data_IF_162392728404
#
_entry.id   IF_162392728404
#
_cell.length_a   1.000
_cell.length_b   1.000
_cell.length_c   1.000
_cell.angle_alpha   90.00
_cell.angle_beta   90.00
_cell.angle_gamma   90.00
#
_symmetry.space_group_name_H-M   'P 1'
#
loop_
_entity.id
_entity.type
_entity.pdbx_description
1 polymer ?
#
# COMPACT_ATOMS: atom_id res chain seq x y z
N UNK A 1 -6.26 -3.02 -10.15
CA UNK A 1 -6.58 -3.87 -9.58
C UNK A 1 -7.48 -3.05 -8.40
N UNK A 2 -8.71 -4.23 -8.13
CA UNK A 2 -9.88 -3.77 -6.86
C UNK A 2 -9.25 -3.86 -5.21
N UNK A 3 -9.57 -3.01 -4.85
CA UNK A 3 -9.53 -3.47 -3.34
C UNK A 3 -9.58 -4.45 -2.53
N UNK A 4 -10.75 -5.54 -3.37
CA UNK A 4 -10.68 -6.88 -3.19
C UNK A 4 -9.50 -7.89 -3.21
N UNK A 5 -8.93 -7.15 -4.35
CA UNK A 5 -8.33 -8.41 -4.77
C UNK A 5 -6.56 -8.14 -3.37
N UNK A 6 -6.78 -6.89 -3.20
CA UNK A 6 -5.49 -6.18 -2.36
C UNK A 6 -5.75 -7.08 -1.21
N UNK A 7 -6.80 -6.57 -0.46
CA UNK A 7 -6.88 -7.27 0.67
C UNK A 7 -6.79 -8.87 0.72
N UNK A 8 -7.24 -9.91 -0.68
CA UNK A 8 -6.44 -10.91 -0.44
C UNK A 8 -5.00 -11.36 -0.66
N UNK A 9 -4.48 -10.31 -0.70
CA UNK A 9 -2.76 -10.57 -1.04
C UNK A 9 -2.31 -9.93 0.95
N UNK A 10 -3.17 -9.96 0.99
CA UNK A 10 -2.32 -9.41 2.60
C UNK A 10 -2.71 -9.71 4.00
N UNK A 11 -2.04 -10.86 4.68
CA UNK A 11 -1.97 -11.53 5.72
C UNK A 11 -1.65 -11.04 7.08
N UNK A 12 -2.48 -11.45 7.83
CA UNK A 12 -2.36 -10.77 9.81
C UNK A 12 -1.09 -10.89 9.43
N UNK A 13 -0.22 -9.79 10.78
CA UNK A 13 0.76 -9.52 10.77
C UNK A 13 1.50 -8.97 9.81
N UNK A 14 1.38 -9.29 8.25
CA UNK A 14 2.44 -8.57 7.36
C UNK A 14 2.36 -7.31 7.44
N UNK A 15 3.77 -6.81 7.38
CA UNK A 15 4.05 -5.25 7.47
C UNK A 15 3.79 -4.81 5.51
N UNK A 16 2.84 -4.01 5.51
CA UNK A 16 2.73 -3.12 4.75
C UNK A 16 3.42 -1.67 4.44
N UNK A 17 4.42 -1.73 3.33
CA UNK A 17 5.08 -0.81 3.03
C UNK A 17 4.30 -0.25 1.86
N UNK A 18 3.76 1.52 1.95
CA UNK A 18 2.88 2.08 0.95
C UNK A 18 4.29 3.18 0.27
N UNK A 19 5.02 3.26 -0.43
CA UNK A 19 5.58 3.80 -1.38
C UNK A 19 4.86 4.86 -2.36
N UNK A 20 5.51 5.88 -3.02
CA UNK A 20 5.62 6.72 -4.11
C UNK A 20 6.22 5.71 -5.61
N UNK A 21 6.17 6.49 -6.24
CA UNK A 21 6.66 6.24 -7.73
C UNK A 21 8.16 6.03 -7.68
N UNK A 22 8.93 6.98 -6.61
CA UNK A 22 10.24 7.00 -6.49
C UNK A 22 10.92 6.44 -5.52
N UNK A 23 10.23 5.56 -4.86
CA UNK A 23 9.89 4.06 -4.23
C UNK A 23 10.64 5.01 -2.56
N UNK A 24 10.17 6.29 -2.37
CA UNK A 24 10.19 6.71 -1.38
C UNK A 24 8.97 6.44 -0.06
N UNK A 25 9.12 5.81 1.22
CA UNK A 25 7.84 5.80 2.25
C UNK A 25 7.22 6.67 2.54
N UNK A 26 5.43 6.49 2.25
CA UNK A 26 4.60 7.35 2.48
C UNK A 26 4.31 7.02 3.80
N UNK A 27 3.70 5.83 3.73
CA UNK A 27 3.26 5.20 5.42
C UNK A 27 3.88 3.50 5.31
N UNK A 28 3.93 2.79 6.29
CA UNK A 28 4.63 1.74 7.36
C UNK A 28 3.17 1.22 7.92
N UNK A 29 2.21 0.04 7.86
CA UNK A 29 1.80 -0.64 9.32
C UNK A 29 1.81 -1.78 9.00
N UNK A 30 1.79 -2.32 10.03
CA UNK A 30 1.29 -3.76 10.09
C UNK A 30 -0.11 -4.42 10.04
N UNK A 31 -0.63 -5.18 9.34
CA UNK A 31 -2.00 -5.55 9.03
C UNK A 31 -2.49 -6.57 10.31
N UNK A 32 -3.74 -6.09 10.94
CA UNK A 32 -4.17 -6.90 11.80
C UNK A 32 -3.88 -6.00 13.38
N UNK A 33 -3.21 -4.87 13.35
CA UNK A 33 -3.07 -4.03 14.42
C UNK A 33 -4.24 -2.86 13.95
N UNK A 34 -4.88 -2.31 14.93
CA UNK A 34 -5.82 -1.61 15.45
C UNK A 34 -5.31 -0.02 14.97
N UNK A 35 -5.30 0.40 13.52
CA UNK A 35 -4.52 1.39 12.88
C UNK A 35 -5.11 1.80 11.31
N UNK A 36 -6.01 2.93 12.09
CA UNK A 36 -6.62 3.74 10.97
C UNK A 36 -5.87 4.78 10.20
N UNK A 37 -4.97 4.48 9.24
CA UNK A 37 -4.40 5.15 8.65
C UNK A 37 -4.87 5.86 7.68
N UNK A 38 -5.55 7.04 7.66
CA UNK A 38 -5.96 7.60 6.44
C UNK A 38 -5.12 8.94 6.32
N UNK A 39 -4.42 9.62 4.92
CA UNK A 39 -3.76 10.18 4.49
C UNK A 39 -5.11 10.85 3.08
N UNK A 40 -4.86 12.10 3.11
CA UNK A 40 -5.58 12.44 2.03
C UNK A 40 -4.81 12.92 0.77
N UNK A 41 -2.94 12.88 0.96
CA UNK A 41 -2.64 12.28 -0.48
C UNK A 41 -3.17 11.04 -1.38
N UNK A 42 -3.50 9.91 -0.53
CA UNK A 42 -4.21 8.97 -1.51
C UNK A 42 -5.00 8.87 -1.80
N UNK A 43 -6.32 10.22 -1.78
CA UNK A 43 -7.31 9.94 -2.77
C UNK A 43 -6.76 11.04 -4.15
N UNK A 44 -5.37 10.78 -4.67
CA UNK A 44 -4.87 11.40 -6.06
C UNK A 44 -4.17 10.43 -6.33
N UNK A 45 -4.08 9.19 -5.75
CA UNK A 45 -3.30 7.89 -6.41
C UNK A 45 -3.71 6.63 -6.69
N UNK A 46 -3.32 5.90 -7.55
CA UNK A 46 -4.00 4.93 -8.11
C UNK A 46 -2.38 3.79 -7.66
N UNK A 47 -2.81 2.33 -7.44
CA UNK A 47 -2.17 1.36 -7.46
C UNK A 47 -1.24 0.89 -8.37
N UNK A 48 0.42 0.96 -8.59
CA UNK A 48 0.80 0.72 -10.06
C UNK A 48 1.53 -0.63 -9.81
N UNK A 49 2.22 -1.22 -8.73
CA UNK A 49 2.57 -2.34 -8.44
C UNK A 49 2.40 -2.45 -7.00
N UNK A 50 2.57 -3.82 -7.17
CA UNK A 50 2.41 -4.68 -5.54
C UNK A 50 3.57 -5.75 -5.55
N UNK A 51 4.65 -5.77 -4.57
CA UNK A 51 5.51 -6.95 -4.38
C UNK A 51 5.55 -7.64 -3.38
N UNK A 52 5.41 -8.55 -3.49
CA UNK A 52 5.70 -9.27 -2.10
C UNK A 52 6.99 -9.63 -2.24
N UNK A 53 7.89 -8.84 -0.90
CA UNK A 53 9.41 -9.35 -0.78
C UNK A 53 9.32 -10.75 0.00
N UNK A 54 8.50 -10.84 0.63
CA UNK A 54 8.76 -12.51 1.67
C UNK A 54 6.75 -12.94 2.60
N UNK A 55 7.16 -13.45 2.52
CA UNK A 55 5.76 -13.63 3.22
C UNK A 55 4.96 -12.89 4.29
N UNK A 56 5.97 -12.16 4.71
CA UNK A 56 5.97 -11.23 6.00
C UNK A 56 5.78 -9.42 5.13
N UNK A 57 6.10 -9.08 4.29
CA UNK A 57 6.30 -8.04 3.62
C UNK A 57 6.03 -7.48 2.57
N UNK A 58 4.96 -6.84 1.96
CA UNK A 58 4.43 -6.61 1.25
C UNK A 58 4.73 -4.78 1.06
N UNK A 59 5.66 -4.61 -0.26
CA UNK A 59 5.39 -3.38 -0.84
C UNK A 59 4.11 -2.47 -1.72
N UNK A 60 3.30 -1.45 -1.53
CA UNK A 60 2.40 -0.91 -2.46
C UNK A 60 3.53 0.03 -3.10
N UNK A 61 3.64 0.40 -4.31
CA UNK A 61 3.62 1.72 -5.30
C UNK A 61 2.62 2.26 -5.78
N UNK A 62 2.52 3.53 -5.42
CA UNK A 62 1.76 4.24 -6.11
C UNK A 62 1.93 5.69 -6.91
N UNK A 63 1.15 5.72 -7.92
CA UNK A 63 1.39 6.61 -9.35
C UNK A 63 -0.16 7.62 -8.73
N UNK A 64 0.62 8.64 -9.28
CA UNK A 64 -0.36 9.99 -8.60
C UNK A 64 -1.37 10.36 -10.13
N UNK A 65 -2.22 10.55 -9.65
CA UNK A 65 -3.18 10.58 -10.54
C UNK A 65 -3.99 11.88 -10.79
N UNK A 66 -3.46 12.61 -10.19
CA UNK A 66 -4.02 14.24 -9.75
C UNK A 66 -4.32 15.01 -11.53
N UNK A 67 -3.81 14.46 -12.24
CA UNK A 67 -3.63 15.37 -13.81
C UNK A 67 -3.93 14.60 -14.91
N UNK A 68 -4.28 13.54 -14.45
CA UNK A 68 -4.89 11.71 -15.21
C UNK A 68 -6.70 12.23 -15.75
#
# INVERSE_FOLDING_TARGET
>A
MTVESLLKTISEGMTVNVKDCYGNMIIRFKFGDAIEVFSASFLFHKIKKTEIKNQFDLNIYLEDTKND
#
